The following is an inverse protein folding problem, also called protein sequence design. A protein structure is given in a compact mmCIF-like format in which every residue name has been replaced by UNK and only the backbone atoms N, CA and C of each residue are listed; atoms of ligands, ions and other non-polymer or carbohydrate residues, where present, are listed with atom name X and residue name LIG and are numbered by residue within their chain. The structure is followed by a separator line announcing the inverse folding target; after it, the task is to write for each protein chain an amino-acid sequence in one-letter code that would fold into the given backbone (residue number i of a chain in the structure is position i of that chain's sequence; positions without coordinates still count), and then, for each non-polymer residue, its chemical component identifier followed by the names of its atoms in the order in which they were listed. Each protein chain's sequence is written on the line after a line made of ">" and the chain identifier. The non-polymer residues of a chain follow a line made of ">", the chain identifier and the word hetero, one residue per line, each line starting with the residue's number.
data_IF_750846686169
#
_entry.id   IF_750846686169
#
_cell.length_a   1.000
_cell.length_b   1.000
_cell.length_c   1.000
_cell.angle_alpha   90.00
_cell.angle_beta   90.00
_cell.angle_gamma   90.00
#
_symmetry.space_group_name_H-M   'P 1'
#
loop_
_entity.id
_entity.type
_entity.pdbx_description
1 polymer ?
#
# COMPACT_ATOMS: atom_id res chain seq x y z
N UNK A 1 -18.58 14.20 -95.69
CA UNK A 1 -19.16 14.73 -94.50
C UNK A 1 -18.11 14.16 -92.89
N UNK A 2 -17.05 14.65 -92.82
CA UNK A 2 -16.16 14.13 -92.53
C UNK A 2 -16.26 13.91 -90.64
N UNK A 3 -16.79 13.23 -89.81
CA UNK A 3 -16.29 12.87 -88.61
C UNK A 3 -14.78 12.68 -87.45
N UNK A 4 -14.19 13.75 -87.16
CA UNK A 4 -12.97 13.36 -86.38
C UNK A 4 -13.43 12.94 -85.11
N UNK A 5 -12.16 11.83 -84.84
CA UNK A 5 -12.21 11.48 -83.83
C UNK A 5 -11.19 12.07 -82.77
N UNK A 6 -11.51 12.74 -81.46
CA UNK A 6 -10.44 13.06 -80.99
C UNK A 6 -9.41 11.78 -80.04
N UNK A 7 -8.75 11.83 -79.51
CA UNK A 7 -8.14 10.63 -78.69
C UNK A 7 -7.89 11.50 -77.45
N UNK A 8 -7.90 10.65 -76.37
CA UNK A 8 -8.31 11.32 -75.03
C UNK A 8 -6.55 10.99 -74.65
N UNK A 9 -6.03 11.80 -73.95
CA UNK A 9 -4.31 11.49 -73.26
C UNK A 9 -5.35 10.24 -71.69
N UNK A 10 -3.75 9.64 -72.63
CA UNK A 10 -3.71 8.29 -70.93
C UNK A 10 -3.27 9.65 -69.63
N UNK A 11 -3.68 9.62 -68.53
CA UNK A 11 -2.84 9.88 -67.40
C UNK A 11 -2.20 8.65 -66.45
N UNK A 12 -1.09 9.47 -67.12
CA UNK A 12 -0.21 8.00 -66.22
C UNK A 12 -0.02 8.39 -64.41
N UNK A 13 -0.01 7.62 -64.01
CA UNK A 13 -0.89 7.18 -62.28
C UNK A 13 0.82 7.66 -61.81
N UNK A 14 0.51 8.17 -60.54
CA UNK A 14 2.10 8.77 -59.83
C UNK A 14 2.16 7.44 -58.88
N UNK A 15 2.44 6.11 -59.32
CA UNK A 15 3.23 5.52 -58.48
C UNK A 15 4.77 5.99 -58.20
N UNK A 16 5.49 6.34 -58.85
CA UNK A 16 6.83 7.12 -58.83
C UNK A 16 7.05 8.44 -57.28
N UNK A 17 5.60 8.76 -57.59
CA UNK A 17 6.12 9.78 -56.05
C UNK A 17 5.66 9.18 -55.26
N UNK A 18 4.68 7.78 -55.06
CA UNK A 18 5.11 7.50 -53.81
C UNK A 18 6.14 6.57 -52.95
N UNK A 19 6.04 6.10 -54.12
CA UNK A 19 7.60 5.19 -53.29
C UNK A 19 8.79 6.51 -53.05
N UNK A 20 9.14 7.25 -54.05
CA UNK A 20 9.89 8.08 -53.74
C UNK A 20 9.66 9.32 -52.17
N UNK A 21 8.32 9.18 -51.93
CA UNK A 21 8.14 9.12 -50.75
C UNK A 21 8.43 8.33 -49.56
N UNK A 22 8.23 7.02 -49.38
CA UNK A 22 8.21 6.50 -48.41
C UNK A 22 9.71 5.61 -48.34
N UNK A 23 10.71 6.24 -49.11
CA UNK A 23 12.29 5.85 -49.57
C UNK A 23 12.68 7.00 -48.38
N UNK A 24 12.50 8.19 -48.68
CA UNK A 24 12.56 9.35 -48.04
C UNK A 24 12.46 9.60 -46.73
N UNK A 25 11.43 9.14 -46.18
CA UNK A 25 10.52 8.57 -44.69
C UNK A 25 11.72 7.77 -43.97
N UNK A 26 11.83 6.74 -44.87
CA UNK A 26 12.78 5.71 -44.12
C UNK A 26 14.19 6.18 -44.14
N UNK A 27 14.84 6.83 -45.20
CA UNK A 27 16.21 7.70 -45.03
C UNK A 27 16.24 8.44 -43.86
N UNK A 28 15.02 9.16 -43.28
CA UNK A 28 14.70 10.43 -42.06
C UNK A 28 14.45 9.60 -40.93
N UNK A 29 13.80 8.49 -40.98
CA UNK A 29 14.04 7.79 -40.21
C UNK A 29 15.08 6.92 -39.48
N UNK A 30 15.89 6.15 -40.26
CA UNK A 30 17.35 5.83 -40.23
C UNK A 30 18.77 7.00 -39.48
N UNK A 31 18.25 7.98 -40.46
CA UNK A 31 19.16 9.47 -39.70
C UNK A 31 18.88 9.95 -38.44
N UNK A 32 17.52 9.73 -37.75
CA UNK A 32 16.91 10.28 -36.48
C UNK A 32 17.84 9.15 -35.59
N UNK A 33 17.79 7.39 -36.08
CA UNK A 33 17.83 6.60 -35.05
C UNK A 33 19.47 6.91 -34.71
N UNK A 34 20.21 6.90 -35.75
CA UNK A 34 21.41 7.02 -35.30
C UNK A 34 21.47 8.15 -35.43
N UNK A 35 21.58 9.26 -35.62
CA UNK A 35 21.63 10.51 -34.12
C UNK A 35 21.32 10.18 -33.12
N UNK A 36 20.10 9.69 -32.83
CA UNK A 36 19.62 8.99 -31.40
C UNK A 36 20.63 8.14 -30.68
N UNK A 37 21.49 7.72 -31.53
CA UNK A 37 22.95 6.19 -31.18
C UNK A 37 23.78 6.73 -31.01
N UNK A 38 24.33 8.17 -31.99
CA UNK A 38 25.53 8.94 -32.07
C UNK A 38 25.58 9.62 -30.65
N UNK A 39 24.23 10.08 -30.45
CA UNK A 39 23.98 11.37 -29.02
C UNK A 39 24.44 10.66 -28.24
N UNK A 40 24.05 9.55 -28.23
CA UNK A 40 24.72 8.80 -26.66
C UNK A 40 23.40 8.91 -25.63
N UNK A 41 22.13 9.10 -26.72
CA UNK A 41 20.62 9.11 -25.78
C UNK A 41 20.06 7.71 -25.62
N UNK A 42 20.29 6.69 -26.24
CA UNK A 42 20.18 4.95 -26.35
C UNK A 42 21.41 4.89 -25.40
N UNK A 43 21.44 4.90 -24.19
CA UNK A 43 22.59 4.12 -23.24
C UNK A 43 21.60 2.70 -23.18
N UNK A 44 22.35 2.02 -23.54
CA UNK A 44 22.46 0.30 -23.43
C UNK A 44 22.45 0.45 -21.79
N UNK A 45 21.39 -0.33 -20.85
CA UNK A 45 21.46 -0.60 -19.54
C UNK A 45 22.93 -1.26 -19.15
N UNK A 46 23.74 -0.26 -18.92
CA UNK A 46 24.69 -0.54 -18.11
C UNK A 46 24.53 -1.86 -17.23
N UNK A 47 25.95 -2.52 -16.88
CA UNK A 47 25.73 -3.78 -15.78
C UNK A 47 24.61 -2.69 -14.68
N UNK A 48 23.67 -2.96 -14.21
CA UNK A 48 23.05 -3.18 -12.90
C UNK A 48 24.74 -2.66 -11.19
N UNK A 49 23.93 -1.76 -10.98
CA UNK A 49 24.73 -1.67 -9.29
C UNK A 49 25.18 -3.04 -9.21
N UNK A 50 26.10 -3.93 -8.84
CA UNK A 50 26.09 -5.39 -8.00
C UNK A 50 25.48 -5.14 -6.52
N UNK A 51 24.69 -6.12 -6.69
CA UNK A 51 24.13 -6.23 -5.58
C UNK A 51 24.67 -5.80 -4.45
N UNK A 52 25.27 -5.24 -3.42
CA UNK A 52 25.70 -5.03 -2.10
C UNK A 52 25.52 -5.34 -1.01
N UNK A 53 26.85 -6.62 -0.97
CA UNK A 53 26.55 -7.20 0.14
C UNK A 53 26.37 -7.06 0.94
N UNK A 54 25.39 -7.51 2.20
CA UNK A 54 24.68 -6.93 3.03
C UNK A 54 26.12 -6.31 4.40
N UNK A 55 26.27 -5.57 4.70
CA UNK A 55 27.19 -5.45 5.73
C UNK A 55 27.84 -6.39 6.63
N UNK A 56 28.45 -6.69 7.04
CA UNK A 56 28.87 -7.89 8.23
C UNK A 56 28.50 -7.88 9.52
N UNK A 57 28.23 -6.51 10.39
CA UNK A 57 27.94 -6.03 11.65
C UNK A 57 26.99 -4.71 11.21
N UNK A 58 26.16 -4.35 11.92
CA UNK A 58 25.32 -2.67 12.17
C UNK A 58 25.84 -2.06 13.94
N UNK A 59 25.56 -1.06 13.61
CA UNK A 59 26.12 0.13 15.25
C UNK A 59 24.69 -0.66 16.08
N UNK A 60 25.79 -1.01 17.55
CA UNK A 60 25.19 -1.35 18.64
C UNK A 60 23.59 -1.11 18.77
N UNK A 61 23.81 0.66 18.50
CA UNK A 61 22.39 1.25 18.86
C UNK A 61 21.45 0.69 17.78
N UNK A 62 21.37 -0.65 17.36
CA UNK A 62 20.46 -0.74 16.29
C UNK A 62 19.57 -1.87 16.86
N UNK A 63 18.30 -1.89 17.05
CA UNK A 63 17.61 -3.34 17.14
C UNK A 63 17.79 -4.03 16.39
N UNK A 64 17.75 -5.63 16.78
CA UNK A 64 17.07 -6.67 15.97
C UNK A 64 15.97 -6.70 15.23
N UNK A 65 15.34 -6.23 15.78
CA UNK A 65 13.54 -6.11 15.38
C UNK A 65 12.95 -4.83 15.45
N UNK A 66 12.65 -4.04 14.32
CA UNK A 66 11.43 -2.94 14.24
C UNK A 66 10.35 -2.78 14.04
N UNK A 67 9.11 -3.01 14.70
CA UNK A 67 7.47 -3.11 14.58
C UNK A 67 7.21 -1.73 14.11
N UNK A 68 6.24 -1.74 12.98
CA UNK A 68 6.16 -0.56 12.42
C UNK A 68 4.61 -0.92 12.45
N UNK A 69 4.16 0.15 13.74
CA UNK A 69 2.91 0.23 13.95
C UNK A 69 2.33 1.47 12.76
N UNK A 70 0.66 1.10 12.90
CA UNK A 70 0.15 2.58 12.03
C UNK A 70 -1.54 2.52 12.25
N UNK A 71 -1.84 3.67 13.35
CA UNK A 71 -2.79 3.60 13.48
C UNK A 71 -3.91 3.87 13.19
N UNK A 72 -5.44 3.88 13.52
CA UNK A 72 -6.46 4.01 12.25
C UNK A 72 -7.21 5.61 12.65
N UNK A 73 -7.98 6.18 12.26
CA UNK A 73 -8.26 7.07 11.32
C UNK A 73 -8.61 7.61 13.41
N UNK A 74 -8.14 8.84 13.25
CA UNK A 74 -8.42 9.57 14.99
C UNK A 74 -7.55 8.96 16.18
N UNK A 75 -6.87 8.05 16.00
CA UNK A 75 -6.23 7.79 16.47
C UNK A 75 -3.94 7.82 16.59
N UNK A 76 -4.36 9.14 15.91
CA UNK A 76 -2.82 9.20 15.54
C UNK A 76 -2.91 11.36 15.07
N UNK A 77 -1.54 11.22 15.83
CA UNK A 77 -1.69 13.23 15.46
C UNK A 77 -0.07 12.79 14.98
N UNK A 78 0.04 14.20 13.70
CA UNK A 78 1.42 14.11 13.33
C UNK A 78 2.90 14.51 13.83
N UNK A 79 2.69 15.05 15.41
CA UNK A 79 3.35 15.62 16.41
C UNK A 79 3.44 14.69 17.23
N UNK A 80 2.89 13.58 17.00
CA UNK A 80 2.72 12.59 18.31
C UNK A 80 4.19 11.87 18.55
N UNK A 81 4.48 11.51 19.66
CA UNK A 81 5.81 10.97 19.72
C UNK A 81 5.73 9.31 19.21
N UNK A 82 6.74 9.09 18.15
CA UNK A 82 6.99 7.55 17.74
C UNK A 82 6.56 6.58 19.10
N UNK A 83 7.64 6.69 19.94
CA UNK A 83 8.03 5.53 20.67
C UNK A 83 6.85 5.12 22.29
N UNK A 84 6.30 6.66 22.26
CA UNK A 84 5.47 6.66 23.21
C UNK A 84 4.59 7.61 22.97
N UNK A 85 3.41 7.12 21.94
CA UNK A 85 1.97 7.77 21.59
C UNK A 85 1.25 7.96 22.57
N UNK A 86 1.04 9.25 22.39
CA UNK A 86 -0.77 9.90 23.69
C UNK A 86 -1.50 10.48 22.96
N UNK A 87 -1.75 10.37 21.51
CA UNK A 87 -2.52 11.51 20.76
C UNK A 87 -4.06 10.84 20.90
N UNK A 88 -3.79 9.45 21.40
CA UNK A 88 -5.23 8.90 22.10
C UNK A 88 -5.18 7.72 22.30
N UNK A 89 -5.05 7.74 23.86
CA UNK A 89 -4.93 6.86 24.58
C UNK A 89 -6.10 5.02 24.64
N UNK A 90 -6.68 6.03 23.80
CA UNK A 90 -7.70 4.49 23.04
C UNK A 90 -7.63 4.08 21.94
N UNK A 91 -6.60 4.48 21.08
CA UNK A 91 -5.76 3.88 20.10
C UNK A 91 -5.81 2.16 20.23
N UNK A 92 -6.52 1.58 18.92
CA UNK A 92 -6.85 0.05 19.21
C UNK A 92 -5.05 -0.37 18.97
N UNK A 93 -4.16 0.00 18.30
CA UNK A 93 -2.78 -0.35 18.27
C UNK A 93 -2.16 -0.28 19.12
N UNK A 94 -2.20 0.36 20.67
CA UNK A 94 -1.42 0.29 21.98
C UNK A 94 -2.33 -1.28 22.56
N UNK A 95 -2.90 -2.06 22.56
CA UNK A 95 -3.52 -3.14 22.06
C UNK A 95 -2.56 -4.12 22.12
N UNK A 96 -1.46 -3.78 21.06
CA UNK A 96 -0.59 -4.35 20.15
C UNK A 96 0.95 -3.93 20.43
N UNK A 97 0.80 -2.87 20.55
CA UNK A 97 2.73 -2.36 20.92
C UNK A 97 3.05 -1.82 21.94
N UNK A 98 1.94 -2.03 23.52
CA UNK A 98 1.78 -1.64 24.78
C UNK A 98 2.80 -3.06 25.18
N UNK A 99 1.94 -4.38 24.51
CA UNK A 99 2.12 -5.68 25.17
C UNK A 99 4.06 -6.31 24.60
N UNK A 100 4.02 -6.31 23.74
CA UNK A 100 5.38 -6.00 23.02
C UNK A 100 6.67 -4.91 23.39
N UNK A 101 6.42 -4.07 23.50
CA UNK A 101 7.12 -3.24 24.34
C UNK A 101 7.55 -3.40 25.82
N UNK A 102 6.29 -4.29 26.61
CA UNK A 102 7.37 -4.89 28.55
C UNK A 102 7.28 -6.25 27.84
N UNK A 103 7.68 -7.08 26.57
CA UNK A 103 7.78 -8.23 26.57
C UNK A 103 9.57 -7.97 26.11
N UNK A 104 9.83 -7.48 24.98
CA UNK A 104 11.18 -7.18 24.50
C UNK A 104 12.03 -6.02 25.05
N UNK A 105 13.30 -6.21 25.40
CA UNK A 105 14.22 -5.39 25.47
C UNK A 105 14.62 -4.38 24.25
N UNK A 106 14.52 -3.23 24.20
CA UNK A 106 14.75 -2.44 23.24
C UNK A 106 16.04 -2.47 21.86
N UNK A 107 16.95 -3.60 22.64
CA UNK A 107 17.88 -4.43 21.90
C UNK A 107 17.52 -4.74 20.58
N UNK A 108 16.27 -5.51 21.12
CA UNK A 108 15.84 -6.47 20.33
C UNK A 108 14.58 -6.23 19.58
N UNK A 109 13.72 -4.78 20.02
CA UNK A 109 12.84 -4.59 19.35
C UNK A 109 12.20 -2.53 19.73
N UNK A 110 12.62 -2.20 18.26
CA UNK A 110 12.66 -1.09 18.63
C UNK A 110 10.84 -1.19 17.66
N UNK A 111 9.67 -0.32 18.85
CA UNK A 111 8.21 -0.24 18.72
C UNK A 111 8.16 1.58 18.12
N UNK A 112 7.98 1.41 16.42
CA UNK A 112 7.56 2.53 16.46
C UNK A 112 6.63 2.50 15.78
N UNK A 113 5.09 3.46 16.22
CA UNK A 113 3.97 4.13 16.08
C UNK A 113 3.78 5.11 15.44
N UNK A 114 3.57 5.09 13.80
CA UNK A 114 3.40 5.89 12.68
C UNK A 114 2.99 7.43 13.52
N UNK A 115 3.36 8.36 13.46
CA UNK A 115 2.38 9.38 13.61
C UNK A 115 2.17 10.32 12.20
N UNK A 116 1.01 10.59 11.87
CA UNK A 116 0.51 11.33 10.73
C UNK A 116 -0.93 11.60 11.91
N UNK A 117 -1.62 12.69 10.35
CA UNK A 117 -2.63 13.36 10.65
C UNK A 117 -3.80 12.33 10.64
N UNK A 118 -4.16 11.80 11.25
CA UNK A 118 -5.22 10.47 11.06
C UNK A 118 -6.27 11.04 11.30
N UNK A 119 -6.95 11.74 9.87
CA UNK A 119 -8.53 11.94 9.80
C UNK A 119 -8.93 11.66 8.85
N UNK A 120 -10.78 11.79 8.67
CA UNK A 120 -11.31 11.88 7.20
C UNK A 120 -12.37 12.97 7.84
N UNK A 121 -12.13 14.10 6.64
CA UNK A 121 -13.23 14.42 6.78
C UNK A 121 -14.85 14.14 5.84
N UNK A 122 -15.57 14.81 6.53
CA UNK A 122 -17.02 14.62 5.82
C UNK A 122 -17.08 15.41 5.10
N UNK A 123 -17.20 15.14 3.38
CA UNK A 123 -16.89 16.08 2.48
C UNK A 123 -18.60 16.66 2.36
N UNK A 124 -19.48 16.57 2.94
CA UNK A 124 -20.84 16.56 2.89
C UNK A 124 -21.00 17.59 4.11
N UNK A 125 -20.13 17.65 5.02
CA UNK A 125 -20.49 18.58 6.10
C UNK A 125 -20.89 20.30 5.86
N UNK A 126 -21.82 20.50 6.21
CA UNK A 126 -21.91 21.55 6.20
C UNK A 126 -22.18 22.32 8.18
N UNK A 127 -21.44 23.58 8.55
CA UNK A 127 -20.37 23.77 8.02
C UNK A 127 -19.20 22.80 7.81
N UNK A 128 -18.14 22.46 7.17
CA UNK A 128 -17.46 22.08 7.02
C UNK A 128 -16.36 21.30 8.59
N UNK A 129 -16.18 20.62 8.78
CA UNK A 129 -15.53 19.29 10.00
C UNK A 129 -14.19 20.27 10.47
N UNK A 130 -13.79 20.82 9.71
CA UNK A 130 -11.94 21.55 9.56
C UNK A 130 -10.92 19.70 9.64
N UNK A 131 -11.41 18.71 9.19
CA UNK A 131 -10.69 17.45 9.18
C UNK A 131 -10.04 17.48 8.00
N UNK A 132 -8.74 16.87 7.98
CA UNK A 132 -7.80 16.86 6.57
C UNK A 132 -8.86 15.68 6.20
N UNK A 133 -8.67 15.37 4.74
CA UNK A 133 -9.48 14.41 3.97
C UNK A 133 -8.66 13.30 3.94
N UNK A 134 -9.31 12.68 3.48
CA UNK A 134 -9.31 11.22 3.66
C UNK A 134 -7.78 10.79 2.69
N UNK A 135 -7.71 11.31 1.50
CA UNK A 135 -6.69 11.67 0.48
C UNK A 135 -4.99 12.10 1.27
N UNK A 136 -5.52 12.51 1.72
CA UNK A 136 -4.07 13.88 2.27
C UNK A 136 -3.77 13.17 3.64
N UNK A 137 -4.40 12.37 4.32
CA UNK A 137 -4.22 11.55 5.43
C UNK A 137 -3.75 10.35 5.05
N UNK A 138 -4.01 10.35 4.14
CA UNK A 138 -3.93 8.18 4.05
C UNK A 138 -2.15 8.62 3.25
N UNK A 139 -2.15 9.77 2.33
CA UNK A 139 -1.06 9.84 1.72
C UNK A 139 0.33 10.61 2.51
N UNK A 140 -0.26 11.22 3.60
CA UNK A 140 0.69 11.63 4.67
C UNK A 140 1.38 10.42 5.57
N UNK A 141 0.15 9.57 5.84
CA UNK A 141 0.39 8.41 6.76
C UNK A 141 1.47 7.73 5.87
N UNK A 142 1.48 6.80 4.40
CA UNK A 142 1.93 6.51 3.61
C UNK A 142 3.11 6.94 3.50
N UNK A 143 3.55 8.20 3.41
CA UNK A 143 4.58 8.80 3.09
C UNK A 143 5.68 8.15 3.99
N UNK A 144 5.64 8.97 5.42
CA UNK A 144 5.61 8.80 6.98
C UNK A 144 5.93 7.70 7.13
N UNK A 145 5.29 6.56 6.69
CA UNK A 145 5.73 5.27 6.65
C UNK A 145 6.79 4.63 6.19
N UNK A 146 7.01 4.92 4.69
CA UNK A 146 7.97 4.60 3.99
C UNK A 146 9.12 5.66 4.33
N UNK A 147 9.43 6.80 5.02
CA UNK A 147 10.43 7.43 5.55
C UNK A 147 10.75 6.68 6.55
N UNK A 148 9.98 6.57 7.52
CA UNK A 148 10.52 5.32 8.64
C UNK A 148 11.60 4.40 8.33
N UNK A 149 10.58 3.60 7.79
CA UNK A 149 11.47 2.32 7.06
C UNK A 149 13.12 2.86 6.45
N UNK A 150 12.71 3.55 5.14
CA UNK A 150 14.22 3.86 4.87
C UNK A 150 14.79 4.12 5.70
N UNK A 151 14.93 5.24 6.86
CA UNK A 151 15.31 6.02 7.36
C UNK A 151 16.50 5.07 8.34
N UNK A 152 15.43 3.74 8.85
CA UNK A 152 15.89 2.88 9.76
C UNK A 152 16.87 1.82 9.32
N UNK A 153 16.33 1.72 7.65
CA UNK A 153 17.32 0.75 6.96
C UNK A 153 18.33 0.89 7.03
N UNK A 154 18.67 2.66 6.74
CA UNK A 154 19.86 3.15 6.15
C UNK A 154 21.06 3.24 7.51
N UNK A 155 20.37 3.30 8.37
CA UNK A 155 21.00 3.43 9.64
C UNK A 155 21.46 2.09 10.09
N UNK A 156 20.39 1.31 9.86
CA UNK A 156 20.27 0.09 10.73
C UNK A 156 20.62 -1.13 9.38
N UNK A 157 21.03 -1.41 8.36
CA UNK A 157 20.61 -2.39 7.54
C UNK A 157 20.47 -3.95 7.65
N UNK A 158 20.62 -3.95 9.03
CA UNK A 158 20.40 -5.77 8.93
C UNK A 158 19.01 -5.63 10.29
N UNK A 159 18.27 -4.66 10.45
CA UNK A 159 17.14 -4.99 11.36
C UNK A 159 16.45 -5.53 10.50
N UNK A 160 15.01 -6.08 11.04
CA UNK A 160 13.75 -6.40 10.27
C UNK A 160 12.60 -5.65 11.05
N UNK A 161 11.48 -6.48 10.13
CA UNK A 161 10.26 -5.67 10.14
C UNK A 161 9.46 -6.30 10.19
N UNK A 162 8.86 -6.00 11.05
CA UNK A 162 7.05 -6.30 11.35
C UNK A 162 6.20 -5.10 11.31
N UNK A 163 5.05 -5.63 10.29
CA UNK A 163 4.27 -4.59 9.85
C UNK A 163 3.07 -4.59 10.52
N UNK A 164 2.17 -3.70 10.85
CA UNK A 164 0.55 -3.93 11.82
C UNK A 164 -0.02 -2.77 11.12
N UNK A 165 -0.81 -2.55 10.95
CA UNK A 165 -1.95 -1.75 11.01
C UNK A 165 -3.29 -1.90 11.02
N UNK A 166 -4.13 -0.77 11.55
CA UNK A 166 -5.14 -0.88 11.61
C UNK A 166 -6.46 0.25 11.03
N UNK A 167 -7.26 -0.16 9.91
CA UNK A 167 -8.45 0.86 9.69
C UNK A 167 -7.67 1.37 8.49
N UNK A 168 -7.58 2.41 8.39
CA UNK A 168 -6.92 3.54 7.50
C UNK A 168 -5.52 2.92 7.47
N UNK A 169 -4.93 2.88 8.65
CA UNK A 169 -3.53 2.24 8.78
C UNK A 169 -3.20 1.35 8.35
N UNK A 170 -4.68 -0.33 8.59
CA UNK A 170 -4.13 -1.44 7.62
C UNK A 170 -4.12 -0.99 5.86
N UNK A 171 -4.71 -0.10 5.67
CA UNK A 171 -4.29 0.78 3.99
C UNK A 171 -2.94 1.11 3.49
N UNK A 172 -2.71 1.80 4.74
CA UNK A 172 -1.33 2.12 4.63
C UNK A 172 -0.59 1.30 4.69
N UNK A 173 -0.22 0.55 5.52
CA UNK A 173 0.50 -0.71 6.06
C UNK A 173 0.45 -1.68 4.64
N UNK A 174 -0.78 -1.76 4.50
CA UNK A 174 -0.92 -3.16 3.03
C UNK A 174 -0.57 -2.13 1.79
N UNK A 175 -0.24 -1.04 1.69
CA UNK A 175 -0.17 -0.43 -0.01
C UNK A 175 1.33 -0.54 -0.04
N UNK A 176 2.11 -0.27 1.61
CA UNK A 176 3.48 0.01 1.36
C UNK A 176 4.07 -1.66 1.54
N UNK A 177 3.62 -2.57 1.76
CA UNK A 177 3.65 -4.10 2.06
C UNK A 177 3.54 -4.39 0.48
N UNK A 178 2.52 -4.21 -0.12
CA UNK A 178 2.40 -4.73 -1.27
C UNK A 178 3.64 -3.67 -2.25
N UNK A 179 3.86 -2.46 -2.15
CA UNK A 179 5.10 -2.31 -3.30
C UNK A 179 6.52 -2.71 -2.48
N UNK A 180 6.67 -3.28 -1.04
CA UNK A 180 8.36 -3.85 -0.61
C UNK A 180 7.59 -5.51 -1.43
N UNK A 181 6.78 -6.31 -1.14
CA UNK A 181 6.69 -7.50 -2.09
C UNK A 181 6.97 -7.43 -3.63
N UNK A 182 6.11 -6.06 -4.21
CA UNK A 182 7.35 -6.03 -5.63
C UNK A 182 8.51 -5.54 -6.03
N UNK A 183 9.10 -5.28 -5.17
CA UNK A 183 10.52 -5.13 -5.09
C UNK A 183 10.59 -3.45 -5.02
N UNK A 184 9.57 -2.70 -4.89
CA UNK A 184 9.82 -1.16 -5.50
C UNK A 184 9.51 -0.47 -4.08
N UNK A 185 9.82 -1.18 -2.58
CA UNK A 185 9.44 -0.04 -1.08
C UNK A 185 10.57 -0.40 -1.03
N UNK A 186 10.78 0.75 0.47
CA UNK A 186 11.70 1.31 0.92
C UNK A 186 13.21 0.42 1.78
N UNK A 187 12.55 -1.10 1.82
CA UNK A 187 12.90 -1.76 2.14
C UNK A 187 13.22 -3.09 1.22
N UNK A 188 14.43 -4.35 1.36
CA UNK A 188 14.11 -5.63 0.81
C UNK A 188 13.17 -6.29 1.36
N UNK A 189 12.41 -6.87 0.55
CA UNK A 189 11.33 -8.26 1.31
C UNK A 189 11.73 -9.22 2.18
N UNK A 190 12.76 -9.75 1.99
CA UNK A 190 13.34 -10.55 2.74
C UNK A 190 13.60 -10.55 4.45
N UNK A 191 13.72 -8.72 4.38
CA UNK A 191 13.65 -8.03 5.86
C UNK A 191 12.51 -8.03 6.54
N UNK A 192 11.33 -7.69 5.82
CA UNK A 192 10.04 -8.22 6.26
C UNK A 192 9.73 -9.28 6.31
N UNK A 193 9.37 -9.77 8.04
CA UNK A 193 9.13 -11.06 8.65
C UNK A 193 7.83 -11.21 8.52
N UNK A 194 6.91 -10.38 8.85
CA UNK A 194 5.21 -10.59 8.48
C UNK A 194 4.77 -9.34 8.03
N UNK A 195 3.54 -9.26 8.04
CA UNK A 195 2.66 -8.06 7.99
C UNK A 195 1.10 -8.36 8.64
N UNK A 196 0.60 -7.35 9.40
CA UNK A 196 -0.84 -7.90 9.80
C UNK A 196 -1.71 -6.62 9.42
N UNK A 197 -3.11 -6.62 9.08
CA UNK A 197 -4.00 -5.59 8.82
C UNK A 197 -4.90 -6.16 9.23
N UNK A 198 -5.67 -5.75 10.18
CA UNK A 198 -6.75 -5.41 11.16
C UNK A 198 -7.52 -4.26 10.05
N UNK A 199 -8.94 -4.66 9.88
CA UNK A 199 -9.84 -4.30 9.40
C UNK A 199 -9.64 -3.32 8.18
N UNK A 200 -8.53 -4.03 6.98
CA UNK A 200 -8.61 -3.28 5.98
C UNK A 200 -9.56 -2.86 4.77
N UNK A 201 -9.29 -1.79 4.77
CA UNK A 201 -10.54 -0.95 3.55
C UNK A 201 -10.18 -1.68 1.77
N UNK A 202 -8.82 -1.98 1.76
CA UNK A 202 -8.83 -2.88 0.65
C UNK A 202 -8.42 -4.28 0.46
N UNK A 203 -9.16 -5.09 1.86
CA UNK A 203 -9.25 -6.16 2.04
C UNK A 203 -10.03 -7.05 0.55
N UNK A 204 -9.04 -7.91 -0.18
CA UNK A 204 -9.80 -9.06 -1.31
C UNK A 204 -9.35 -10.49 -0.89
N UNK A 205 -10.28 -11.00 -1.01
CA UNK A 205 -10.03 -12.83 -1.07
C UNK A 205 -9.26 -13.06 -2.25
N UNK A 206 -8.05 -13.97 -2.33
CA UNK A 206 -7.68 -14.33 -3.95
C UNK A 206 -6.39 -14.84 -3.63
N UNK A 207 -5.97 -15.45 -4.57
CA UNK A 207 -3.95 -15.83 -4.70
C UNK A 207 -3.27 -14.46 -4.60
N UNK A 208 -2.43 -14.58 -4.06
CA UNK A 208 -1.21 -13.48 -3.80
C UNK A 208 -1.80 -11.86 -2.66
N UNK A 209 -3.17 -12.44 -1.99
CA UNK A 209 -4.02 -11.34 -0.83
C UNK A 209 -2.77 -12.05 0.29
N UNK A 210 -3.44 -11.41 1.24
CA UNK A 210 -3.71 -11.49 2.70
C UNK A 210 -4.42 -12.79 3.05
N UNK A 211 -3.48 -13.33 3.84
CA UNK A 211 -4.10 -14.78 4.48
C UNK A 211 -5.24 -14.39 5.69
N UNK A 212 -6.53 -14.91 5.40
CA UNK A 212 -7.56 -14.10 6.57
C UNK A 212 -6.71 -15.15 7.81
N UNK A 213 -7.46 -14.74 8.77
CA UNK A 213 -7.19 -14.95 10.18
C UNK A 213 -8.70 -14.77 11.34
N UNK A 214 -9.49 -16.02 11.45
CA UNK A 214 -10.44 -16.31 11.91
C UNK A 214 -11.21 -16.14 10.94
N UNK A 215 -12.69 -15.61 10.64
CA UNK A 215 -13.87 -15.34 9.97
C UNK A 215 -13.35 -15.60 8.74
N UNK A 216 -13.60 -15.78 7.51
CA UNK A 216 -13.61 -15.08 6.45
C UNK A 216 -14.89 -14.57 5.98
N UNK A 217 -15.11 -13.21 5.94
CA UNK A 217 -16.29 -12.89 5.64
C UNK A 217 -16.47 -12.64 3.90
N UNK A 218 -17.52 -12.45 3.56
CA UNK A 218 -18.08 -12.91 2.05
C UNK A 218 -17.90 -11.55 1.29
N UNK A 219 -17.68 -10.14 1.42
CA UNK A 219 -17.94 -9.24 1.23
C UNK A 219 -16.07 -8.78 1.08
N UNK A 220 -15.97 -7.22 0.84
CA UNK A 220 -14.42 -6.74 0.06
C UNK A 220 -14.14 -5.72 1.31
N UNK A 221 -13.23 -4.98 1.35
CA UNK A 221 -12.69 -3.73 1.61
C UNK A 221 -13.70 -3.00 1.12
N UNK A 222 -13.95 -1.42 1.71
CA UNK A 222 -14.48 -0.60 1.20
C UNK A 222 -14.27 0.29 -0.27
N UNK A 223 -13.09 -0.13 0.00
CA UNK A 223 -11.80 0.69 -0.95
C UNK A 223 -12.35 -0.07 -2.57
N UNK A 224 -12.21 -1.56 -1.97
CA UNK A 224 -12.33 -2.51 -2.95
C UNK A 224 -13.72 -2.13 -3.61
N UNK A 225 -15.11 -2.65 -2.49
CA UNK A 225 -16.59 -2.35 -2.79
C UNK A 225 -16.75 -0.87 -4.03
N UNK A 226 -16.22 0.42 -3.28
CA UNK A 226 -16.32 1.57 -3.90
C UNK A 226 -15.14 2.26 -4.79
N UNK A 227 -14.38 1.15 -5.95
CA UNK A 227 -13.64 1.38 -6.68
C UNK A 227 -14.18 2.15 -7.82
N UNK A 228 -13.42 3.08 -7.93
CA UNK A 228 -13.54 4.71 -8.74
C UNK A 228 -14.46 5.22 -8.22
N UNK A 229 -14.91 5.57 -7.22
CA UNK A 229 -15.36 6.82 -6.30
C UNK A 229 -14.70 7.68 -6.33
N UNK A 230 -14.81 8.77 -7.09
CA UNK A 230 -14.07 10.46 -6.37
C UNK A 230 -14.82 11.12 -6.35
N UNK A 231 -14.81 11.82 -5.02
CA UNK A 231 -15.36 12.54 -4.90
C UNK A 231 -14.31 14.07 -4.00
N UNK A 232 -14.66 14.85 -3.79
CA UNK A 232 -13.49 15.83 -2.83
C UNK A 232 -13.22 15.51 -1.71
N UNK A 233 -11.30 15.06 -1.68
CA UNK A 233 -10.81 14.58 -0.85
C UNK A 233 -11.21 12.95 -0.60
N UNK A 234 -11.86 11.98 -1.32
CA UNK A 234 -11.75 10.70 -0.87
C UNK A 234 -12.03 10.04 -2.59
N UNK A 235 -10.62 9.47 -2.87
CA UNK A 235 -10.42 8.71 -3.81
C UNK A 235 -10.35 7.20 -3.60
N UNK A 236 -11.28 6.18 -3.76
CA UNK A 236 -11.42 5.37 -3.69
C UNK A 236 -10.57 3.97 -4.99
N UNK A 237 -9.41 3.68 -4.57
CA UNK A 237 -8.43 3.05 -5.29
C UNK A 237 -8.80 1.35 -6.05
N UNK A 238 -9.30 1.18 -4.84
CA UNK A 238 -9.63 -0.36 -5.68
C UNK A 238 -8.67 -1.89 -4.79
N UNK A 239 -9.09 -2.87 -5.39
CA UNK A 239 -8.12 -4.29 -5.03
C UNK A 239 -6.69 -3.69 -5.24
N UNK A 240 -5.78 -4.47 -4.26
CA UNK A 240 -4.08 -4.43 -5.00
C UNK A 240 -4.12 -5.40 -5.91
N UNK A 241 -2.84 -4.99 -6.54
CA UNK A 241 -2.18 -6.52 -7.11
C UNK A 241 -1.69 -7.71 -6.59
N UNK A 242 -1.87 -7.52 -5.56
CA UNK A 242 -1.24 -8.71 -4.30
C UNK A 242 -0.14 -7.98 -3.64
N UNK A 243 0.63 -8.68 -2.90
CA UNK A 243 1.28 -8.45 -1.92
C UNK A 243 3.48 -9.24 -2.34
N UNK A 244 3.00 -9.84 -3.46
CA UNK A 244 3.88 -10.35 -3.99
C UNK A 244 4.76 -11.21 -3.20
N UNK A 245 6.35 -10.91 -2.88
CA UNK A 245 7.10 -11.60 -2.15
C UNK A 245 6.82 -11.82 -0.66
N UNK A 246 5.66 -11.24 -0.38
CA UNK A 246 5.12 -11.38 1.17
C UNK A 246 3.96 -11.92 1.15
N UNK A 247 3.25 -12.19 0.21
CA UNK A 247 2.02 -12.62 0.38
C UNK A 247 1.92 -14.18 1.54
N UNK A 248 2.87 -15.00 1.31
CA UNK A 248 3.25 -16.23 2.18
C UNK A 248 2.80 -15.79 3.88
N UNK A 249 3.12 -14.14 4.20
CA UNK A 249 3.30 -13.68 5.46
C UNK A 249 2.59 -12.33 5.72
N UNK A 250 1.40 -12.11 4.84
CA UNK A 250 0.96 -11.25 5.17
C UNK A 250 -0.48 -11.57 5.48
N UNK A 251 -1.24 -11.10 6.73
CA UNK A 251 -1.86 -11.58 7.20
C UNK A 251 -3.30 -10.53 7.05
N UNK A 252 -4.55 -10.91 7.36
CA UNK A 252 -5.23 -9.87 7.70
C UNK A 252 -6.69 -10.42 8.27
N UNK A 253 -7.20 -9.62 9.45
CA UNK A 253 -8.30 -9.53 10.47
C UNK A 253 -9.71 -8.92 9.76
N UNK A 254 -10.64 -9.68 9.60
CA UNK A 254 -11.81 -8.37 9.00
C UNK A 254 -13.03 -9.81 10.17
N UNK A 255 -14.03 -8.50 10.79
CA UNK A 255 -14.89 -8.81 11.70
C UNK A 255 -15.95 -8.92 10.92
N UNK A 256 -16.88 -9.93 10.77
CA UNK A 256 -18.53 -9.66 10.36
C UNK A 256 -19.02 -8.83 10.36
N UNK A 257 -19.61 -8.41 9.69
CA UNK A 257 -20.31 -6.63 9.53
C UNK A 257 -19.58 -5.65 9.50
N UNK A 258 -17.89 -5.80 9.84
CA UNK A 258 -17.46 -4.31 9.75
C UNK A 258 -17.30 -4.21 7.78
N UNK A 259 -18.11 -2.99 8.07
CA UNK A 259 -18.28 -2.42 6.36
C UNK A 259 -17.24 -1.61 6.18
N UNK A 260 -16.13 -1.37 6.53
CA UNK A 260 -14.46 -1.09 6.37
C UNK A 260 -14.06 -2.47 5.89
N UNK A 261 -14.13 -3.58 5.66
CA UNK A 261 -13.25 -4.75 5.67
C UNK A 261 -14.46 -5.98 5.32
N UNK A 262 -15.53 -5.47 5.13
CA UNK A 262 -16.94 -6.52 4.94
C UNK A 262 -18.03 -6.20 4.17
N UNK A 263 -17.72 -5.12 3.30
CA UNK A 263 -18.50 -4.58 2.09
C UNK A 263 -19.23 -5.43 1.37
N UNK A 264 -20.22 -5.12 1.02
CA UNK A 264 -20.49 -5.87 -0.48
C UNK A 264 -19.79 -5.54 -1.63
N UNK A 265 -19.60 -6.48 -2.54
CA UNK A 265 -18.76 -6.07 -3.61
C UNK A 265 -19.77 -5.03 -4.77
N UNK A 266 -20.49 -4.72 -4.50
CA UNK A 266 -21.59 -4.36 -5.58
C UNK A 266 -22.09 -3.00 -4.99
N UNK A 267 -21.36 -2.60 -3.72
CA UNK A 267 -22.01 -1.32 -3.54
C UNK A 267 -21.90 -0.14 -4.56
N UNK A 268 -20.56 -0.21 -5.31
CA UNK A 268 -21.14 1.13 -6.23
C UNK A 268 -21.68 0.24 -7.45
N UNK A 269 -23.06 0.62 -7.42
CA UNK A 269 -23.90 0.70 -8.58
C UNK A 269 -24.43 2.09 -8.78
N UNK A 270 -24.57 2.19 -10.54
CA UNK A 270 -25.59 3.71 -10.67
C UNK A 270 -26.76 3.87 -9.71
N UNK A 271 -27.10 3.09 -9.17
CA UNK A 271 -28.44 3.22 -8.16
C UNK A 271 -28.59 2.93 -6.96
N UNK A 272 -27.12 2.77 -6.39
CA UNK A 272 -26.71 2.37 -5.01
C UNK A 272 -25.97 3.38 -3.95
N UNK A 273 -25.14 4.10 -5.51
CA UNK A 273 -23.82 5.07 -4.66
C UNK A 273 -24.44 5.99 -3.79
N UNK A 274 -25.30 6.64 -3.76
CA UNK A 274 -25.93 7.36 -2.52
C UNK A 274 -25.62 6.51 -0.98
N UNK A 275 -26.90 5.44 -0.90
CA UNK A 275 -26.72 4.47 0.18
C UNK A 275 -25.73 3.89 0.64
N UNK A 276 -24.11 3.33 -0.49
CA UNK A 276 -23.14 3.08 -0.12
C UNK A 276 -22.20 4.13 0.55
N UNK A 277 -22.21 5.37 -0.07
CA UNK A 277 -21.84 6.76 0.54
C UNK A 277 -22.33 7.08 2.86
N UNK A 278 -23.50 6.88 2.79
CA UNK A 278 -24.20 6.79 3.74
C UNK A 278 -23.99 5.44 4.47
N UNK A 279 -23.45 4.61 3.98
CA UNK A 279 -22.98 3.09 4.73
C UNK A 279 -21.48 3.45 5.20
N UNK A 280 -20.74 3.97 4.68
CA UNK A 280 -19.58 4.26 4.61
C UNK A 280 -19.33 5.45 5.83
N UNK A 281 -20.47 6.79 5.95
CA UNK A 281 -20.77 7.78 7.09
C UNK A 281 -21.23 6.42 8.02
N UNK A 282 -21.47 5.66 8.18
CA UNK A 282 -22.31 4.48 9.15
C UNK A 282 -21.00 4.20 9.69
N UNK A 283 -20.45 3.58 8.80
CA UNK A 283 -19.28 2.68 9.16
C UNK A 283 -17.81 2.68 10.27
N UNK A 284 -18.10 4.66 10.34
CA UNK A 284 -17.19 4.98 11.07
C UNK A 284 -17.77 5.21 12.50
N UNK A 285 -19.24 4.82 12.50
CA UNK A 285 -19.59 4.78 13.99
C UNK A 285 -20.23 3.40 14.55
N UNK A 286 -19.91 2.41 13.55
CA UNK A 286 -20.02 1.01 13.83
C UNK A 286 -19.26 0.31 14.93
N UNK A 287 -19.73 0.05 16.09
CA UNK A 287 -19.14 -0.91 16.99
C UNK A 287 -18.58 -1.87 16.79
N UNK A 288 -18.54 -2.83 15.79
CA UNK A 288 -18.10 -3.55 15.29
C UNK A 288 -16.39 -3.31 14.99
N UNK A 289 -16.52 -2.03 13.99
CA UNK A 289 -15.27 -1.27 13.40
C UNK A 289 -13.89 -1.12 14.87
N UNK A 290 -14.74 -0.95 16.29
CA UNK A 290 -14.13 0.08 17.22
C UNK A 290 -13.91 -1.81 18.07
N UNK A 291 -14.21 -2.59 17.90
CA UNK A 291 -13.91 -3.96 18.67
C UNK A 291 -13.13 -4.87 18.91
N UNK A 292 -11.95 -4.35 17.95
CA UNK A 292 -11.22 -5.56 17.36
C UNK A 292 -10.31 -5.99 18.60
N UNK A 293 -10.38 -5.24 19.73
CA UNK A 293 -9.65 -5.83 21.12
C UNK A 293 -10.56 -6.59 21.84
N UNK A 294 -11.74 -6.77 21.21
CA UNK A 294 -12.64 -7.83 22.02
C UNK A 294 -13.37 -9.10 20.85
N UNK A 295 -12.59 -8.67 20.10
CA UNK A 295 -13.29 -9.51 18.77
C UNK A 295 -12.32 -11.33 18.71
N UNK A 296 -12.69 -12.05 18.79
CA UNK A 296 -12.70 -13.28 18.71
C UNK A 296 -12.18 -13.51 17.58
N UNK A 297 -10.68 -14.60 17.18
CA UNK A 297 -10.65 -14.82 16.04
C UNK A 297 -10.73 -16.72 15.84
N UNK A 298 -10.31 -17.25 17.08
CA UNK A 298 -9.97 -18.48 17.18
C UNK A 298 -11.11 -19.16 18.05
N UNK A 299 -11.06 -20.74 18.16
CA UNK A 299 -12.16 -21.39 18.70
C UNK A 299 -11.26 -21.27 20.60
N UNK A 300 -10.16 -20.49 21.16
CA UNK A 300 -9.78 -20.82 22.00
C UNK A 300 -10.36 -19.20 23.00
N UNK A 301 -11.42 -18.34 22.42
CA UNK A 301 -10.90 -17.39 23.16
C UNK A 301 -10.20 -15.87 22.83
N UNK A 302 -8.78 -16.09 22.09
CA UNK A 302 -7.99 -14.98 21.58
C UNK A 302 -8.67 -14.11 20.38
N UNK A 303 -8.61 -13.02 21.48
CA UNK A 303 -8.84 -11.73 20.62
C UNK A 303 -8.19 -11.24 19.07
N UNK A 304 -8.83 -10.58 18.60
CA UNK A 304 -7.44 -9.79 17.14
C UNK A 304 -6.58 -9.70 17.87
N UNK A 305 -6.57 -8.50 18.31
CA UNK A 305 -5.30 -8.00 19.17
C UNK A 305 -4.44 -8.85 19.75
N UNK A 306 -4.73 -9.34 20.71
CA UNK A 306 -4.25 -10.61 20.85
C UNK A 306 -2.99 -11.51 20.12
N UNK A 307 -3.96 -12.11 19.16
CA UNK A 307 -3.12 -12.94 18.39
C UNK A 307 -2.19 -12.13 17.68
N UNK A 308 -2.48 -10.77 17.10
CA UNK A 308 -1.29 -10.15 16.81
C UNK A 308 -0.37 -10.05 17.39
N UNK A 309 -0.28 -9.97 18.51
CA UNK A 309 0.65 -9.62 19.38
C UNK A 309 1.22 -11.06 19.61
N UNK A 310 0.50 -12.12 20.10
CA UNK A 310 1.09 -13.62 20.25
C UNK A 310 2.31 -13.84 18.57
N UNK A 311 1.19 -13.61 17.55
CA UNK A 311 2.15 -13.82 16.00
C UNK A 311 3.30 -12.79 15.95
N UNK A 312 3.04 -11.77 16.20
CA UNK A 312 4.21 -10.90 16.22
C UNK A 312 5.31 -10.99 17.27
N UNK A 313 5.03 -11.37 18.58
CA UNK A 313 6.25 -12.11 19.32
C UNK A 313 6.85 -13.08 19.45
N UNK A 314 6.43 -14.01 18.59
CA UNK A 314 6.76 -15.83 17.76
C UNK A 314 8.22 -15.07 16.28
N UNK A 315 7.12 -14.07 15.52
CA UNK A 315 8.57 -13.78 14.55
C UNK A 315 9.55 -12.58 15.48
N UNK A 316 9.16 -11.89 16.36
CA UNK A 316 10.29 -11.06 16.89
C UNK A 316 11.24 -12.14 17.60
N UNK A 317 11.13 -13.28 18.17
CA UNK A 317 11.38 -14.64 18.92
C UNK A 317 12.37 -15.07 18.04
N UNK A 318 12.01 -15.73 17.13
CA UNK A 318 12.41 -16.52 15.99
C UNK A 318 13.44 -15.60 15.05
N UNK A 319 13.38 -14.07 15.01
CA UNK A 319 14.13 -13.12 14.22
C UNK A 319 15.37 -13.38 14.21
N UNK A 320 16.89 -12.95 13.25
CA UNK A 320 17.60 -12.89 13.76
C UNK A 320 18.24 -11.96 14.68
N UNK A 321 19.51 -12.74 15.32
CA UNK A 321 20.45 -11.41 15.83
C UNK A 321 21.64 -11.13 15.12
N UNK A 322 21.17 -9.84 13.98
CA UNK A 322 22.84 -9.65 13.99
C UNK A 322 23.80 -9.14 14.65
N UNK A 323 25.15 -9.26 13.99
CA UNK A 323 26.61 -9.29 14.84
C UNK A 323 26.40 -7.24 15.00
N UNK A 324 26.50 -6.98 15.83
CA UNK A 324 26.54 -5.20 15.78
C UNK A 324 28.25 -4.69 16.72
N UNK A 325 28.93 -4.01 16.38
CA UNK A 325 29.98 -3.13 16.05
C UNK A 325 30.25 -1.92 16.20
#
# INVERSE_FOLDING_TARGET
>A
MNARRGSRPRRSRPVGCLLFLVIAALLVAVIILLWFLLAGRLRLPGPGPEPTRPPASQPASCPDVQLISVPGTWESNSNDDPRNPTANPLSLMLNVTGPLREQFPAERLDVYTVPYVAQFSNPVAIPPDGQQSYNNSRSEGTQRTIDALAERHRECPLTTYVLAGFSQGAVIVGDVAAQIGEGKGPVPADLVLGVTLIADGRREAGPGQAIEVGATPPGVGAEVALNGLKVPGITMTGPRPGFGALADRTYTICAPGDMICDSPRQALSPVNWIPSVLSLVRAAGNPVHALYNTYVVDGNGTTATQWTVGWAAGLIESAPHPPHS
#
